data_IF_870131397726
#
_entry.id   IF_870131397726
#
_cell.length_a   1.000
_cell.length_b   1.000
_cell.length_c   1.000
_cell.angle_alpha   90.00
_cell.angle_beta   90.00
_cell.angle_gamma   90.00
#
_symmetry.space_group_name_H-M   'P 1'
#
loop_
_entity.id
_entity.type
_entity.pdbx_description
1 polymer ?
#
# COMPACT_ATOMS: atom_id res chain seq x y z
N UNK A 1 -7.67 -18.82 14.30
CA UNK A 1 -7.61 -17.57 14.23
C UNK A 1 -8.11 -18.29 12.42
N UNK A 2 -8.83 -17.59 11.48
CA UNK A 2 -8.86 -17.81 10.00
C UNK A 2 -7.63 -17.16 9.20
N UNK A 3 -7.26 -17.97 8.08
CA UNK A 3 -6.47 -17.77 7.15
C UNK A 3 -6.90 -16.40 6.84
N UNK A 4 -6.29 -15.58 6.42
CA UNK A 4 -6.25 -14.19 5.46
C UNK A 4 -6.40 -14.70 4.12
N UNK A 5 -7.48 -14.24 3.57
CA UNK A 5 -7.37 -14.27 2.09
C UNK A 5 -6.18 -13.50 1.09
N UNK A 6 -5.66 -14.37 -0.13
CA UNK A 6 -5.12 -13.96 -0.76
C UNK A 6 -6.05 -13.33 -1.97
N UNK A 7 -5.49 -11.90 -2.50
CA UNK A 7 -5.60 -11.64 -3.60
C UNK A 7 -5.02 -11.65 -4.66
N UNK A 8 -5.72 -12.56 -5.27
CA UNK A 8 -4.81 -12.93 -6.60
C UNK A 8 -4.32 -12.59 -8.00
N UNK A 9 -5.29 -11.27 -8.06
CA UNK A 9 -5.04 -10.24 -9.11
C UNK A 9 -5.57 -9.24 -8.94
N UNK A 10 -4.88 -8.20 -9.81
CA UNK A 10 -4.91 -6.89 -9.83
C UNK A 10 -6.35 -6.60 -10.19
N UNK A 11 -6.96 -6.70 -11.11
CA UNK A 11 -8.53 -7.02 -10.76
C UNK A 11 -9.28 -7.19 -10.06
N UNK A 12 -9.08 -7.84 -9.08
CA UNK A 12 -9.52 -8.55 -8.12
C UNK A 12 -9.43 -7.37 -7.03
N UNK A 13 -8.40 -6.80 -7.11
CA UNK A 13 -8.04 -5.67 -5.77
C UNK A 13 -8.86 -4.24 -6.17
N UNK A 14 -8.91 -4.04 -7.72
CA UNK A 14 -9.62 -2.93 -8.17
C UNK A 14 -11.13 -3.06 -7.94
N UNK A 15 -11.51 -4.38 -8.12
CA UNK A 15 -12.94 -4.22 -7.88
C UNK A 15 -13.21 -4.19 -6.12
N UNK A 16 -12.18 -4.60 -5.22
CA UNK A 16 -11.97 -4.23 -4.21
C UNK A 16 -12.33 -2.85 -3.44
N UNK A 17 -11.81 -2.46 -4.10
CA UNK A 17 -11.50 -1.01 -3.91
C UNK A 17 -12.59 -0.08 -4.86
N UNK A 18 -13.62 -0.44 -5.56
CA UNK A 18 -14.42 -0.22 -5.78
C UNK A 18 -15.75 -0.42 -5.02
N UNK A 19 -15.57 -1.38 -4.02
CA UNK A 19 -16.92 -2.02 -3.57
C UNK A 19 -16.74 -1.34 -1.89
N UNK A 20 -15.57 -1.02 -1.34
CA UNK A 20 -15.28 -0.60 -0.46
C UNK A 20 -15.36 1.19 0.19
N UNK A 21 -15.62 1.81 -0.96
CA UNK A 21 -15.43 3.21 -0.95
C UNK A 21 -13.89 3.80 -0.36
N UNK A 22 -13.60 4.71 0.51
CA UNK A 22 -12.59 5.25 0.79
C UNK A 22 -11.60 5.18 2.20
N UNK A 23 -12.24 3.40 2.76
CA UNK A 23 -11.65 3.08 3.91
C UNK A 23 -11.03 1.91 3.64
N UNK A 24 -10.08 1.49 2.57
CA UNK A 24 -9.28 0.71 1.99
C UNK A 24 -8.01 1.21 2.17
N UNK A 25 -7.23 0.76 2.55
CA UNK A 25 -5.66 1.01 2.62
C UNK A 25 -4.36 -0.33 2.38
N UNK A 26 -3.89 -0.30 1.98
CA UNK A 26 -2.55 -0.93 1.54
C UNK A 26 -1.14 -0.89 2.28
N UNK A 27 -0.52 -1.87 3.56
CA UNK A 27 0.22 -1.70 4.23
C UNK A 27 1.27 -2.59 3.72
N UNK A 28 2.53 -2.57 3.97
CA UNK A 28 3.98 -2.86 3.76
C UNK A 28 4.17 -3.09 5.62
N UNK A 29 4.47 -4.69 5.47
CA UNK A 29 4.72 -5.14 6.78
C UNK A 29 4.82 -6.70 6.82
N UNK A 30 5.41 -7.10 7.98
CA UNK A 30 5.36 -8.69 8.19
C UNK A 30 3.67 -9.03 8.61
N UNK A 31 3.39 -7.96 8.21
CA UNK A 31 1.47 -8.43 8.59
C UNK A 31 0.79 -8.51 9.73
N UNK A 32 -0.51 -8.45 9.68
CA UNK A 32 -1.49 -8.17 10.65
C UNK A 32 -1.25 -8.69 12.31
N UNK A 33 -0.83 -10.04 11.92
CA UNK A 33 -0.42 -10.26 13.08
C UNK A 33 1.08 -9.63 13.90
N UNK A 34 1.82 -9.54 13.00
CA UNK A 34 3.07 -8.13 13.87
C UNK A 34 2.34 -6.91 13.91
N UNK A 35 1.61 -6.83 13.36
CA UNK A 35 0.78 -5.31 13.46
C UNK A 35 0.09 -4.94 14.38
N UNK A 36 -0.44 -6.23 15.17
CA UNK A 36 -1.40 -6.36 16.41
C UNK A 36 -1.15 -5.42 17.83
N UNK A 37 0.16 -5.52 17.84
CA UNK A 37 0.49 -5.37 19.18
C UNK A 37 1.82 -4.07 19.26
N UNK A 38 1.69 -3.23 17.43
CA UNK A 38 2.81 -2.31 17.34
C UNK A 38 2.37 -1.41 16.67
N UNK A 39 2.58 -0.24 17.18
CA UNK A 39 2.63 1.15 16.39
C UNK A 39 3.40 1.02 15.52
N UNK A 40 3.25 2.31 14.54
CA UNK A 40 4.28 2.69 13.51
C UNK A 40 4.90 3.54 14.42
N UNK A 41 6.47 3.56 14.39
CA UNK A 41 7.20 4.39 15.02
C UNK A 41 7.73 5.58 14.11
N UNK A 42 7.87 7.01 14.67
CA UNK A 42 8.99 7.81 13.68
C UNK A 42 10.16 7.14 13.72
N UNK A 43 10.90 7.34 12.57
CA UNK A 43 12.14 6.99 12.59
C UNK A 43 13.29 7.77 13.08
N UNK A 44 12.98 9.17 12.84
CA UNK A 44 13.79 9.98 13.47
C UNK A 44 14.00 10.12 14.99
N UNK A 45 13.13 10.25 16.36
CA UNK A 45 12.34 10.12 17.13
C UNK A 45 12.08 8.46 17.79
N UNK A 46 11.80 7.82 16.77
CA UNK A 46 11.21 6.59 18.00
C UNK A 46 10.27 6.97 18.61
N UNK A 47 9.18 7.99 18.65
CA UNK A 47 7.64 8.18 19.33
C UNK A 47 6.85 7.21 18.76
N UNK A 48 6.14 6.12 19.10
CA UNK A 48 4.75 5.99 18.65
C UNK A 48 3.71 6.60 18.46
N UNK A 49 3.26 6.32 17.01
CA UNK A 49 2.45 7.31 16.35
C UNK A 49 1.16 6.45 16.15
N UNK A 50 -0.15 7.50 16.11
CA UNK A 50 -1.95 7.00 16.30
C UNK A 50 -2.03 5.75 15.81
N UNK A 51 -1.32 5.56 15.15
CA UNK A 51 -1.94 4.35 14.31
C UNK A 51 -1.02 3.32 12.93
N UNK A 52 -1.32 2.91 12.21
CA UNK A 52 -0.30 1.78 11.51
C UNK A 52 -0.29 2.90 9.89
N UNK A 53 0.74 3.29 9.88
CA UNK A 53 1.45 4.09 8.56
C UNK A 53 0.78 3.37 7.27
N UNK A 54 -0.21 3.39 6.56
CA UNK A 54 -0.81 2.54 5.23
C UNK A 54 -1.46 3.18 4.84
N UNK A 55 -1.04 3.34 3.29
CA UNK A 55 -1.87 3.87 1.92
C UNK A 55 -2.31 3.50 1.65
N UNK A 56 -3.60 4.82 0.99
CA UNK A 56 -4.71 5.12 0.62
C UNK A 56 -4.45 4.14 -0.64
N UNK A 57 -5.91 3.25 -1.02
CA UNK A 57 -6.43 2.80 -1.80
C UNK A 57 -7.36 3.09 -2.76
N UNK A 58 -8.20 4.04 -2.04
CA UNK A 58 -9.16 5.37 -2.47
C UNK A 58 -8.89 5.83 -3.57
N UNK A 59 -9.50 5.95 -5.17
CA UNK A 59 -9.22 6.65 -5.70
C UNK A 59 -9.66 8.42 -5.78
N UNK A 60 -8.51 8.96 -6.05
CA UNK A 60 -9.15 10.24 -5.86
C UNK A 60 -9.77 11.22 -7.00
N UNK A 61 -10.58 12.23 -6.66
CA UNK A 61 -11.55 12.82 -7.78
C UNK A 61 -10.81 13.33 -9.04
N UNK A 62 -9.46 13.66 -8.49
CA UNK A 62 -9.16 14.19 -9.69
C UNK A 62 -8.14 13.31 -10.92
N UNK A 63 -8.20 11.93 -10.15
CA UNK A 63 -8.29 10.45 -11.49
C UNK A 63 -9.31 10.56 -12.67
N UNK A 64 -10.60 11.21 -12.17
CA UNK A 64 -11.49 10.82 -13.14
C UNK A 64 -11.69 9.97 -13.30
N UNK A 65 -12.77 9.75 -14.65
CA UNK A 65 -13.03 8.44 -15.77
C UNK A 65 -11.73 7.65 -15.58
N UNK A 66 -10.53 7.71 -15.66
CA UNK A 66 -9.62 6.68 -15.73
C UNK A 66 -9.28 5.88 -14.68
N UNK A 67 -8.73 4.51 -15.77
CA UNK A 67 -8.63 3.11 -15.10
C UNK A 67 -8.56 3.13 -13.36
N UNK A 68 -9.51 2.46 -12.65
CA UNK A 68 -9.00 2.35 -11.35
C UNK A 68 -8.12 0.99 -11.16
N UNK A 69 -7.87 0.11 -12.23
CA UNK A 69 -7.02 -1.01 -12.50
C UNK A 69 -5.48 -0.23 -12.29
N UNK A 70 -5.87 0.87 -13.21
CA UNK A 70 -4.37 1.38 -13.21
C UNK A 70 -4.14 2.27 -11.99
N UNK A 71 -4.36 2.61 -10.99
CA UNK A 71 -4.64 3.61 -9.88
C UNK A 71 -3.94 2.60 -8.99
N UNK A 72 -4.48 1.17 -8.78
CA UNK A 72 -4.78 0.29 -8.21
C UNK A 72 -2.90 -0.44 -8.36
N UNK A 73 -2.40 -0.24 -9.48
CA UNK A 73 -1.17 -0.36 -9.53
C UNK A 73 -0.04 0.61 -8.91
N UNK A 74 -0.46 1.66 -9.96
CA UNK A 74 0.65 2.33 -9.19
C UNK A 74 0.38 2.61 -7.60
N UNK A 75 -0.80 2.71 -6.81
CA UNK A 75 -0.48 2.41 -5.26
C UNK A 75 0.27 1.49 -4.79
N UNK A 76 0.34 0.36 -6.02
CA UNK A 76 1.33 -0.41 -5.05
C UNK A 76 2.91 -0.76 -5.80
N UNK A 77 3.05 -0.07 -7.04
CA UNK A 77 4.23 0.11 -7.57
C UNK A 77 5.17 1.12 -6.86
N UNK A 78 4.09 2.56 -5.99
CA UNK A 78 4.95 3.65 -5.74
C UNK A 78 5.92 3.11 -4.33
N UNK A 79 5.33 1.95 -3.46
CA UNK A 79 5.78 1.47 -2.51
C UNK A 79 6.52 0.35 -2.84
N UNK A 80 6.52 -0.22 -3.95
CA UNK A 80 7.70 -1.79 -3.94
C UNK A 80 8.39 -1.81 -2.99
N UNK A 81 9.37 -1.02 -3.05
CA UNK A 81 10.83 -0.95 -2.34
C UNK A 81 10.60 -0.83 -0.75
N UNK A 82 9.38 -0.57 -0.69
CA UNK A 82 9.53 -0.68 1.18
C UNK A 82 9.71 -2.37 1.27
N UNK A 83 9.19 -3.06 0.40
CA UNK A 83 10.12 -4.66 0.67
C UNK A 83 11.17 -4.80 0.73
N UNK A 84 12.02 -3.98 0.01
CA UNK A 84 13.76 -3.97 0.14
C UNK A 84 14.15 -3.78 1.29
N UNK A 85 13.42 -2.18 1.65
CA UNK A 85 13.90 -1.14 2.79
C UNK A 85 13.51 -2.05 4.31
N UNK A 86 12.36 -2.32 4.46
CA UNK A 86 12.02 -2.92 6.39
C UNK A 86 12.43 -4.09 6.27
N UNK A 87 13.06 -4.68 4.88
CA UNK A 87 13.96 -6.34 5.34
C UNK A 87 12.43 -7.40 5.16
N UNK A 88 13.25 -8.54 5.48
CA UNK A 88 12.66 -10.32 4.98
C UNK A 88 11.18 -10.08 5.45
N UNK A 89 10.19 -10.75 4.60
CA UNK A 89 9.04 -11.16 4.90
C UNK A 89 8.31 -10.05 4.65
N UNK A 90 8.67 -8.61 4.83
CA UNK A 90 7.92 -7.14 4.45
C UNK A 90 6.57 -7.76 3.02
N UNK A 91 5.56 -7.87 2.84
CA UNK A 91 4.65 -7.95 1.87
C UNK A 91 3.23 -7.19 2.29
N UNK A 92 3.16 -6.58 1.11
CA UNK A 92 1.45 -5.53 1.20
C UNK A 92 0.46 -6.94 1.80
N UNK A 93 -0.50 -5.96 2.33
CA UNK A 93 -1.47 -6.66 2.60
C UNK A 93 -3.01 -5.34 2.71
N UNK A 94 -3.69 -5.69 2.70
CA UNK A 94 -5.10 -4.71 2.65
C UNK A 94 -5.75 -4.60 3.84
N UNK A 95 -6.06 -4.07 4.21
CA UNK A 95 -6.93 -3.62 5.94
C UNK A 95 -7.76 -2.16 5.79
N UNK A 96 -9.00 -2.58 6.36
CA UNK A 96 -10.07 -1.76 6.44
C UNK A 96 -9.89 -1.06 7.74
N UNK A 97 -10.04 0.49 7.40
CA UNK A 97 -9.85 1.35 9.23
C UNK A 97 -9.94 2.74 8.45
N UNK A 98 -9.52 3.31 9.60
CA UNK A 98 -9.65 5.02 9.77
C UNK A 98 -8.20 5.48 10.20
N UNK A 99 -8.30 6.74 9.06
CA UNK A 99 -7.05 7.59 9.54
C UNK A 99 -7.51 7.94 10.87
N UNK A 100 -6.27 8.27 11.68
CA UNK A 100 -6.33 8.92 12.74
C UNK A 100 -5.16 10.03 12.73
N UNK A 101 -4.78 10.22 11.99
CA UNK A 101 -3.50 11.20 11.74
C UNK A 101 -2.83 10.73 10.50
N UNK A 102 -1.44 11.54 10.44
CA UNK A 102 -0.64 11.72 9.28
C UNK A 102 0.98 11.50 9.82
N UNK A 103 1.65 10.65 9.17
CA UNK A 103 2.63 10.50 9.56
C UNK A 103 3.86 11.56 9.68
N UNK A 104 5.27 11.59 9.91
CA UNK A 104 6.06 13.14 9.80
C UNK A 104 6.41 13.07 7.62
N UNK A 105 6.35 12.26 7.11
CA UNK A 105 5.79 12.18 5.30
C UNK A 105 4.76 12.34 4.94
N UNK A 106 3.95 12.84 5.38
CA UNK A 106 2.05 13.33 5.69
C UNK A 106 1.50 11.78 5.52
N UNK A 107 2.17 11.05 5.19
CA UNK A 107 1.38 9.83 5.15
C UNK A 107 -0.04 9.34 6.06
N UNK A 108 -0.99 8.65 5.73
CA UNK A 108 -1.91 8.44 6.54
C UNK A 108 -1.61 7.69 7.37
N UNK A 109 -1.75 7.39 9.24
CA UNK A 109 -2.06 6.71 9.85
C UNK A 109 -3.30 6.37 10.73
N UNK A 110 -3.72 4.96 10.25
CA UNK A 110 -4.55 4.16 10.26
C UNK A 110 -4.93 3.18 10.88
N UNK A 111 -6.16 3.44 12.35
CA UNK A 111 -6.48 3.15 13.06
C UNK A 111 -7.20 1.83 11.74
N UNK A 112 -6.63 0.13 12.47
CA UNK A 112 -7.05 -0.71 11.57
C UNK A 112 -7.91 -1.68 11.98
N UNK A 113 -9.23 -1.88 11.69
CA UNK A 113 -10.54 -2.43 11.97
C UNK A 113 -10.26 -3.91 11.53
N UNK A 114 -10.02 -3.85 10.31
CA UNK A 114 -10.00 -5.40 9.43
C UNK A 114 -8.96 -5.61 8.85
N UNK A 115 -8.14 -6.69 8.94
CA UNK A 115 -7.40 -6.85 7.98
C UNK A 115 -8.24 -7.93 6.48
N UNK A 116 -8.73 -7.26 5.33
CA UNK A 116 -9.09 -7.49 4.73
C UNK A 116 -7.92 -9.09 3.35
N UNK A 117 -6.93 -9.26 3.45
CA UNK A 117 -6.21 -9.87 2.86
C UNK A 117 -4.97 -9.79 2.54
N UNK A 118 -4.24 -10.48 1.85
CA UNK A 118 -2.71 -10.62 1.45
C UNK A 118 -2.64 -10.25 -0.20
N UNK A 119 -1.59 -8.91 -0.62
CA UNK A 119 -1.72 -9.00 -1.89
C UNK A 119 -0.54 -10.57 -2.53
N UNK A 120 -1.00 -10.83 -3.23
CA UNK A 120 -0.02 -12.15 -3.53
C UNK A 120 1.30 -11.26 -4.89
N UNK A 121 2.20 -11.91 -4.65
CA UNK A 121 2.92 -11.77 -5.53
C UNK A 121 2.89 -11.84 -7.28
N UNK A 122 2.20 -12.11 -7.71
CA UNK A 122 1.87 -11.79 -9.28
C UNK A 122 1.05 -10.64 -9.24
N UNK A 123 0.15 -10.50 -7.97
CA UNK A 123 -0.32 -8.80 -8.53
C UNK A 123 1.15 -7.58 -8.33
N UNK A 124 2.08 -8.12 -7.69
CA UNK A 124 2.84 -6.79 -8.23
C UNK A 124 3.73 -6.92 -9.39
N UNK A 125 4.17 -8.19 -9.43
CA UNK A 125 4.34 -8.28 -11.03
C UNK A 125 3.45 -7.70 -12.45
N UNK A 126 1.95 -7.64 -11.88
CA UNK A 126 0.90 -7.47 -12.82
C UNK A 126 1.02 -5.67 -12.66
N UNK A 127 1.04 -5.25 -11.93
CA UNK A 127 1.41 -3.65 -11.16
C UNK A 127 2.36 -3.19 -11.92
N UNK A 128 3.64 -3.55 -11.62
CA UNK A 128 4.85 -3.26 -12.61
C UNK A 128 4.88 -3.51 -13.68
N UNK A 129 4.45 -4.17 -14.43
CA UNK A 129 3.96 -4.16 -15.92
C UNK A 129 3.20 -3.44 -16.89
N UNK A 130 2.23 -3.41 -15.78
CA UNK A 130 1.14 -2.02 -16.45
C UNK A 130 1.63 -0.88 -16.25
N UNK A 131 2.16 -0.64 -14.91
CA UNK A 131 2.82 1.05 -14.80
C UNK A 131 4.25 1.32 -16.23
N UNK A 132 5.19 0.03 -16.23
CA UNK A 132 6.03 0.33 -17.07
C UNK A 132 5.38 0.58 -18.47
N UNK A 133 4.50 -0.42 -18.59
CA UNK A 133 3.60 0.14 -20.01
C UNK A 133 3.05 1.54 -20.44
N UNK A 134 2.81 2.41 -19.49
CA UNK A 134 2.35 3.19 -19.20
C UNK A 134 2.84 4.50 -19.00
N UNK A 135 4.08 4.24 -18.82
CA UNK A 135 4.96 5.72 -18.77
C UNK A 135 5.63 6.07 -19.72
N UNK A 136 5.96 7.07 -19.54
CA UNK A 136 7.07 7.89 -20.12
C UNK A 136 8.40 7.60 -19.57
N UNK A 137 9.33 7.21 -20.36
CA UNK A 137 11.22 6.87 -19.76
C UNK A 137 11.07 7.30 -18.27
N UNK A 138 10.81 8.12 -18.11
CA UNK A 138 11.56 9.01 -16.49
C UNK A 138 10.36 8.99 -15.19
N UNK A 139 9.30 7.92 -15.39
CA UNK A 139 8.43 7.59 -14.62
C UNK A 139 9.43 6.28 -13.62
N UNK A 140 9.01 6.38 -12.35
CA UNK A 140 9.35 5.35 -11.52
C UNK A 140 8.87 5.31 -9.92
N UNK A 141 9.43 4.17 -8.97
CA UNK A 141 9.01 4.48 -7.30
C UNK A 141 9.67 5.32 -7.16
N UNK A 142 8.78 6.13 -6.33
CA UNK A 142 9.47 7.00 -5.16
C UNK A 142 10.14 7.15 -4.40
N UNK A 143 10.95 5.72 -4.26
CA UNK A 143 12.74 6.32 -4.06
C UNK A 143 13.09 6.43 -5.22
N UNK A 144 13.56 7.46 -5.50
CA UNK A 144 14.36 7.90 -6.18
C UNK A 144 16.04 8.53 -5.76
N UNK A 145 16.40 7.74 -4.62
CA UNK A 145 18.03 7.25 -4.36
C UNK A 145 18.69 6.57 -5.83
N UNK A 146 18.47 6.82 -6.57
CA UNK A 146 19.64 6.27 -8.23
C UNK A 146 19.56 7.26 -9.13
N UNK A 147 20.35 8.31 -9.10
CA UNK A 147 20.62 9.25 -9.35
C UNK A 147 22.12 9.65 -9.40
N UNK A 148 22.78 8.41 -9.97
CA UNK A 148 24.00 7.90 -9.99
C UNK A 148 24.68 9.48 -10.95
N UNK A 149 25.35 10.06 -10.81
CA UNK A 149 26.08 11.21 -11.34
C UNK A 149 25.90 12.07 -12.61
#
# INVERSE_FOLDING_TARGET
>A
MAELPVIESLDRLARLVGESGDDLFVRWSRGPHADRAQASHDDLTGASLPGLSANPLAVEPWWGDRSRRFWVARRLHDYSHLEQTRGPGVRPWVLRGEQTGRGPDNEPLVLCREPVGWVAERVLDEAERLVDSAGDADWGPLDRRSGDD
#
